data_IF_811853658036
#
_entry.id   IF_811853658036
#
_cell.length_a   1.000
_cell.length_b   1.000
_cell.length_c   1.000
_cell.angle_alpha   90.00
_cell.angle_beta   90.00
_cell.angle_gamma   90.00
#
_symmetry.space_group_name_H-M   'P 1'
#
loop_
_entity.id
_entity.type
_entity.pdbx_description
1 polymer ?
#
# COMPACT_ATOMS: atom_id res chain seq x y z
N UNK A 1 34.65 -22.20 18.56
CA UNK A 1 34.02 -20.68 17.96
C UNK A 1 33.17 -21.00 17.11
N UNK A 2 31.24 -21.26 17.31
CA UNK A 2 29.83 -21.51 16.76
C UNK A 2 29.33 -20.66 15.77
N UNK A 3 29.32 -19.84 14.48
CA UNK A 3 28.44 -19.00 14.24
C UNK A 3 27.05 -19.51 14.63
N UNK A 4 26.20 -18.45 14.34
CA UNK A 4 24.86 -18.47 14.71
C UNK A 4 24.28 -18.43 13.39
N UNK A 5 23.59 -19.47 12.95
CA UNK A 5 22.85 -19.59 11.35
C UNK A 5 22.03 -18.50 11.50
N UNK A 6 21.86 -17.88 10.43
CA UNK A 6 20.97 -16.58 9.95
C UNK A 6 19.70 -17.00 9.46
N UNK A 7 18.46 -17.46 9.71
CA UNK A 7 17.33 -18.12 8.82
C UNK A 7 17.55 -17.62 7.73
N UNK A 8 17.14 -17.95 6.76
CA UNK A 8 17.06 -17.76 5.20
C UNK A 8 15.94 -16.36 5.02
N UNK A 9 16.44 -15.40 4.49
CA UNK A 9 16.05 -14.47 4.43
C UNK A 9 14.53 -14.99 3.27
N UNK A 10 13.48 -14.20 3.19
CA UNK A 10 12.21 -14.95 2.85
C UNK A 10 12.78 -14.44 0.91
N UNK A 11 12.70 -14.90 0.34
CA UNK A 11 12.84 -14.59 -1.05
C UNK A 11 11.95 -14.57 -1.39
N UNK A 12 11.97 -13.14 -1.75
CA UNK A 12 10.41 -12.67 -2.44
C UNK A 12 10.34 -12.80 -4.10
N UNK A 13 9.99 -13.89 -4.29
CA UNK A 13 10.03 -14.62 -5.73
C UNK A 13 9.63 -12.91 -6.30
N UNK A 14 9.96 -12.92 -7.24
CA UNK A 14 9.68 -11.52 -8.13
C UNK A 14 8.39 -11.80 -8.22
N UNK A 15 7.20 -11.16 -7.78
CA UNK A 15 5.56 -11.37 -7.97
C UNK A 15 5.34 -10.79 -9.18
N UNK A 16 4.69 -12.41 -10.28
CA UNK A 16 4.12 -11.77 -11.49
C UNK A 16 3.82 -10.44 -11.84
N UNK A 17 4.01 -9.84 -12.55
CA UNK A 17 3.42 -8.27 -12.90
C UNK A 17 2.36 -8.41 -12.71
N UNK A 18 0.93 -7.26 -11.56
CA UNK A 18 0.11 -7.50 -11.38
C UNK A 18 -0.53 -7.14 -12.76
N UNK A 19 -0.92 -7.85 -13.68
CA UNK A 19 -1.20 -7.30 -14.96
C UNK A 19 -2.81 -7.32 -15.21
N UNK A 20 -3.16 -6.15 -14.76
CA UNK A 20 -4.67 -5.77 -14.86
C UNK A 20 -4.99 -5.74 -16.22
N UNK A 21 -5.32 -6.69 -16.91
CA UNK A 21 -5.41 -6.48 -18.01
C UNK A 21 -7.40 -6.05 -18.25
N UNK A 22 -7.65 -5.13 -18.79
CA UNK A 22 -8.76 -4.71 -19.14
C UNK A 22 -9.46 -5.26 -20.16
N UNK A 23 -10.72 -5.67 -20.11
CA UNK A 23 -11.81 -6.21 -21.39
C UNK A 23 -11.87 -5.28 -22.15
N UNK A 24 -11.85 -6.57 -23.11
CA UNK A 24 -11.44 -5.58 -24.53
C UNK A 24 -12.69 -4.60 -24.89
N UNK A 25 -12.39 -3.19 -25.30
CA UNK A 25 -13.09 -2.22 -25.38
C UNK A 25 -13.24 -1.07 -24.51
N UNK A 26 -12.59 -1.43 -23.10
CA UNK A 26 -12.70 -0.46 -21.97
C UNK A 26 -11.24 0.04 -21.79
N UNK A 27 -12.06 1.69 -21.89
CA UNK A 27 -10.59 2.80 -21.42
C UNK A 27 -10.24 2.50 -19.95
N UNK A 28 -8.99 1.99 -19.90
CA UNK A 28 -8.64 1.46 -18.30
C UNK A 28 -8.53 2.94 -17.52
N UNK A 29 -8.43 4.45 -17.88
CA UNK A 29 -8.46 5.31 -17.17
C UNK A 29 -9.06 5.94 -16.75
N UNK A 30 -10.94 5.73 -17.47
CA UNK A 30 -12.19 5.77 -17.08
C UNK A 30 -12.65 5.39 -15.70
N UNK A 31 -13.37 6.38 -15.38
CA UNK A 31 -13.94 6.49 -13.93
C UNK A 31 -14.31 5.19 -13.26
N UNK A 32 -15.15 4.89 -14.56
CA UNK A 32 -16.40 3.69 -14.80
C UNK A 32 -15.81 2.53 -14.59
N UNK A 33 -14.80 2.09 -14.96
CA UNK A 33 -13.98 0.89 -14.86
C UNK A 33 -12.92 0.55 -14.20
N UNK A 34 -12.12 2.16 -13.52
CA UNK A 34 -11.85 2.13 -11.86
C UNK A 34 -12.62 1.51 -11.36
N UNK A 35 -14.20 2.20 -11.17
CA UNK A 35 -14.66 1.70 -9.72
C UNK A 35 -15.69 0.41 -9.74
N UNK A 36 -15.78 -0.19 -11.29
CA UNK A 36 -16.57 -1.55 -11.52
C UNK A 36 -15.17 -2.47 -11.10
N UNK A 37 -13.58 -2.02 -11.19
CA UNK A 37 -12.94 -2.96 -10.64
C UNK A 37 -12.42 -3.15 -9.56
N UNK A 38 -12.70 -1.91 -9.14
CA UNK A 38 -12.84 -1.48 -7.67
C UNK A 38 -13.48 -2.87 -6.86
N UNK A 39 -14.88 -2.30 -7.49
CA UNK A 39 -15.80 -3.13 -6.61
C UNK A 39 -14.99 -4.79 -6.62
N UNK A 40 -14.82 -5.52 -7.94
CA UNK A 40 -14.52 -6.43 -8.55
C UNK A 40 -13.32 -6.93 -7.60
N UNK A 41 -12.79 -6.29 -6.56
CA UNK A 41 -11.47 -6.56 -6.24
C UNK A 41 -12.07 -6.59 -4.37
N UNK A 42 -13.09 -6.16 -4.23
CA UNK A 42 -13.96 -6.71 -2.76
C UNK A 42 -13.24 -7.33 -2.13
N UNK A 43 -13.55 -8.68 -2.88
CA UNK A 43 -13.77 -9.91 -1.63
C UNK A 43 -12.14 -9.83 -1.23
N UNK A 44 -10.88 -9.34 -1.72
CA UNK A 44 -9.33 -9.22 -1.81
C UNK A 44 -9.42 -8.08 -0.27
N UNK A 45 -11.14 -7.67 0.04
CA UNK A 45 -10.59 -6.27 1.05
C UNK A 45 -11.44 -7.08 2.34
N UNK A 46 -10.29 -6.70 3.57
CA UNK A 46 -10.95 -7.14 4.72
C UNK A 46 -11.91 -6.06 4.91
N UNK A 47 -13.26 -7.62 4.80
CA UNK A 47 -14.84 -6.59 5.12
C UNK A 47 -14.66 -5.91 6.38
N UNK A 48 -14.87 -4.15 6.38
CA UNK A 48 -14.79 -3.45 6.59
C UNK A 48 -16.33 -3.55 7.76
N UNK A 49 -16.32 -5.06 8.07
CA UNK A 49 -17.53 -5.17 8.86
C UNK A 49 -18.29 -3.68 9.39
N UNK A 50 -19.70 -3.37 9.70
CA UNK A 50 -20.29 -2.16 10.02
C UNK A 50 -19.82 -2.22 11.81
N UNK A 51 -18.89 -1.90 11.93
CA UNK A 51 -17.92 -1.17 13.53
C UNK A 51 -18.57 0.27 12.87
N UNK A 52 -18.71 0.72 14.35
CA UNK A 52 -19.52 2.29 14.73
C UNK A 52 -18.31 2.82 13.53
N UNK A 53 -18.71 3.37 12.37
CA UNK A 53 -17.89 4.27 11.99
C UNK A 53 -16.96 5.33 12.90
N UNK A 54 -15.41 5.03 12.61
CA UNK A 54 -14.81 5.92 13.43
C UNK A 54 -15.46 6.82 13.40
N UNK A 55 -15.72 7.79 13.93
CA UNK A 55 -15.52 9.73 13.88
C UNK A 55 -14.66 9.44 13.59
N UNK A 56 -13.77 10.42 12.23
CA UNK A 56 -12.27 11.06 12.13
C UNK A 56 -12.29 11.62 13.85
N UNK A 57 -11.51 10.99 14.24
CA UNK A 57 -10.24 11.11 15.36
C UNK A 57 -9.39 12.25 14.88
N UNK A 58 -9.23 13.34 16.17
CA UNK A 58 -8.54 14.00 15.89
C UNK A 58 -7.18 13.54 15.88
N UNK A 59 -6.60 13.91 14.24
CA UNK A 59 -5.59 12.86 13.56
C UNK A 59 -4.84 12.04 15.11
N UNK A 60 -4.74 10.73 15.45
CA UNK A 60 -3.65 10.31 15.83
C UNK A 60 -2.45 10.78 15.66
N UNK A 61 -1.64 11.63 16.15
CA UNK A 61 -0.27 12.27 15.54
C UNK A 61 0.73 11.45 15.50
N UNK A 62 0.79 11.14 14.32
CA UNK A 62 1.47 10.35 13.47
C UNK A 62 3.10 10.90 13.54
N UNK A 63 3.58 10.00 14.70
CA UNK A 63 4.94 10.36 15.08
C UNK A 63 6.24 9.83 13.69
N UNK A 64 6.37 10.85 13.10
CA UNK A 64 7.50 10.31 12.44
C UNK A 64 8.99 10.09 12.89
N UNK A 65 8.88 8.77 13.23
CA UNK A 65 10.90 8.80 13.72
C UNK A 65 11.84 9.78 13.14
N UNK A 66 12.72 10.21 13.97
CA UNK A 66 13.56 11.74 13.61
C UNK A 66 14.60 11.31 12.69
N UNK A 67 15.06 9.96 12.63
CA UNK A 67 16.00 9.35 11.14
C UNK A 67 14.61 9.63 10.10
N UNK A 68 13.63 9.49 9.97
CA UNK A 68 12.71 9.67 8.72
C UNK A 68 12.68 10.95 7.97
N UNK A 69 12.50 12.01 9.34
CA UNK A 69 12.55 13.21 9.07
C UNK A 69 13.63 13.62 8.56
N UNK A 70 14.97 13.54 8.69
CA UNK A 70 16.21 13.98 8.11
C UNK A 70 16.09 13.59 6.83
N UNK A 71 15.65 12.45 6.46
CA UNK A 71 15.94 11.63 5.39
C UNK A 71 15.21 12.27 4.38
N UNK A 72 13.51 13.05 4.89
CA UNK A 72 12.87 13.40 3.99
C UNK A 72 13.59 15.34 3.72
N UNK A 73 13.94 15.84 4.43
CA UNK A 73 14.60 17.37 4.72
C UNK A 73 15.44 16.83 3.63
N UNK A 74 16.34 15.58 3.30
CA UNK A 74 17.21 15.89 2.06
C UNK A 74 17.10 15.83 1.14
N UNK A 75 15.96 15.48 1.02
CA UNK A 75 15.44 15.47 -0.52
C UNK A 75 15.11 16.37 -0.91
N UNK A 76 15.37 16.59 -2.33
CA UNK A 76 15.22 18.29 -3.19
C UNK A 76 13.89 18.15 -3.46
N UNK A 77 12.80 17.43 -3.48
CA UNK A 77 11.73 17.58 -3.52
C UNK A 77 10.53 17.97 -2.48
N UNK A 78 11.31 17.61 -1.08
CA UNK A 78 10.75 17.95 -0.03
C UNK A 78 11.30 18.94 1.28
N UNK A 79 12.74 19.32 1.04
CA UNK A 79 13.63 19.74 2.08
C UNK A 79 13.58 21.47 1.40
N UNK A 80 12.78 21.92 1.99
CA UNK A 80 12.87 23.52 1.79
C UNK A 80 13.59 24.17 3.18
#
# INVERSE_FOLDING_TARGET
>A
MSSPMMPDSPTVRPGRPYAFTPRTGEDPESLAYLVSTSRRMGRFWPSSAPSPQPKAGAPVGVSVPARAQRLVAGMTEYGG
#
